data_IF_464244367995
#
_entry.id   IF_464244367995
#
_cell.length_a   1.000
_cell.length_b   1.000
_cell.length_c   1.000
_cell.angle_alpha   90.00
_cell.angle_beta   90.00
_cell.angle_gamma   90.00
#
_symmetry.space_group_name_H-M   'P 1'
#
loop_
_entity.id
_entity.type
_entity.pdbx_description
1 polymer ?
#
# COMPACT_ATOMS: atom_id res chain seq x y z
N UNK A 1 77.01 20.76 24.17
CA UNK A 1 76.86 20.41 22.51
C UNK A 1 76.09 19.44 22.08
N UNK A 2 76.05 18.15 23.20
CA UNK A 2 75.33 16.68 23.14
C UNK A 2 73.84 16.68 23.16
N UNK A 3 73.61 17.45 24.14
CA UNK A 3 71.82 17.31 24.52
C UNK A 3 71.23 18.38 23.32
N UNK A 4 71.76 19.03 22.45
CA UNK A 4 71.40 19.62 21.30
C UNK A 4 71.05 18.70 20.55
N UNK A 5 71.83 17.86 20.42
CA UNK A 5 72.26 17.11 19.34
C UNK A 5 70.96 15.31 19.58
N UNK A 6 70.92 15.30 20.91
CA UNK A 6 69.98 14.01 21.01
C UNK A 6 68.35 14.72 20.72
N UNK A 7 68.16 15.76 21.06
CA UNK A 7 66.99 16.54 20.46
C UNK A 7 66.54 16.97 19.38
N UNK A 8 67.58 16.95 18.76
CA UNK A 8 67.44 16.66 17.41
C UNK A 8 66.94 15.33 16.53
N UNK A 9 67.85 14.65 16.64
CA UNK A 9 67.78 12.98 16.33
C UNK A 9 66.37 12.65 17.15
N UNK A 10 65.91 12.67 18.19
CA UNK A 10 64.19 12.31 18.69
C UNK A 10 63.16 13.21 17.73
N UNK A 11 63.44 14.23 17.81
CA UNK A 11 62.54 15.38 16.83
C UNK A 11 62.61 14.79 15.50
N UNK A 12 63.83 14.47 15.08
CA UNK A 12 63.65 13.64 12.88
C UNK A 12 62.73 12.40 12.95
N UNK A 13 62.98 11.74 14.11
CA UNK A 13 62.33 10.21 14.08
C UNK A 13 60.42 10.54 14.08
N UNK A 14 60.49 11.55 14.88
CA UNK A 14 58.91 11.60 15.72
C UNK A 14 58.28 12.60 14.09
N UNK A 15 59.01 12.70 12.92
CA UNK A 15 58.48 13.09 11.56
C UNK A 15 58.11 12.39 10.42
N UNK A 16 58.60 11.22 10.92
CA UNK A 16 58.75 10.26 9.66
C UNK A 16 57.85 8.95 9.88
N UNK A 17 56.57 8.86 10.28
CA UNK A 17 55.60 8.12 10.11
C UNK A 17 54.35 9.03 9.33
N UNK A 18 54.75 9.94 8.49
CA UNK A 18 53.56 10.06 7.73
C UNK A 18 53.04 9.18 7.12
N UNK A 19 52.26 7.89 7.36
CA UNK A 19 51.42 6.93 6.40
C UNK A 19 51.55 7.89 4.84
N UNK A 20 52.02 8.02 3.92
CA UNK A 20 51.61 8.24 2.89
C UNK A 20 51.08 7.12 1.77
N UNK A 21 49.47 7.46 2.61
CA UNK A 21 48.51 6.58 1.88
C UNK A 21 48.82 6.88 0.37
N UNK A 22 49.54 5.45 -0.50
CA UNK A 22 49.26 5.44 -1.76
C UNK A 22 48.39 6.08 -2.32
N UNK A 23 48.18 6.52 -3.91
CA UNK A 23 46.81 6.74 -4.58
C UNK A 23 45.85 6.04 -4.69
N UNK A 24 46.82 4.88 -4.89
CA UNK A 24 45.86 3.14 -4.76
C UNK A 24 45.42 2.74 -3.67
N UNK A 25 45.76 2.78 -2.57
CA UNK A 25 45.13 2.91 -1.07
C UNK A 25 43.82 3.67 -1.11
N UNK A 26 44.48 4.93 -1.32
CA UNK A 26 42.89 5.66 -0.95
C UNK A 26 41.87 5.66 -2.21
N UNK A 27 41.99 5.46 -3.59
CA UNK A 27 41.23 5.15 -4.27
C UNK A 27 40.13 3.80 -3.98
N UNK A 28 41.28 3.02 -3.16
CA UNK A 28 40.31 1.63 -2.77
C UNK A 28 39.45 1.86 -1.72
N UNK A 29 40.18 2.68 -0.75
CA UNK A 29 39.15 2.92 0.17
C UNK A 29 37.56 3.77 0.10
N UNK A 30 37.94 4.89 -0.92
CA UNK A 30 36.72 5.21 -1.54
C UNK A 30 35.63 4.22 -2.17
N UNK A 31 35.89 3.29 -2.90
CA UNK A 31 35.62 1.98 -3.50
C UNK A 31 34.93 1.06 -2.87
N UNK A 32 35.48 0.95 -1.52
CA UNK A 32 34.96 -0.03 -0.22
C UNK A 32 33.84 0.99 0.35
N UNK A 33 33.68 2.11 0.18
CA UNK A 33 33.05 2.99 1.01
C UNK A 33 31.50 2.95 -0.06
N UNK A 34 31.84 3.51 -1.23
CA UNK A 34 30.71 3.35 -2.87
C UNK A 34 30.08 2.22 -2.51
N UNK A 35 30.93 0.76 -2.36
CA UNK A 35 30.35 -0.41 -2.78
C UNK A 35 29.56 -0.42 -1.25
N UNK A 36 29.73 -0.33 -0.21
CA UNK A 36 28.88 -0.63 0.68
C UNK A 36 27.27 0.43 1.04
N UNK A 37 27.92 1.82 0.75
CA UNK A 37 26.38 2.56 -0.03
C UNK A 37 25.75 1.84 -0.42
N UNK A 38 26.19 1.31 -1.68
CA UNK A 38 25.70 0.62 -3.13
C UNK A 38 24.96 -0.36 -2.68
N UNK A 39 25.65 -1.37 -1.74
CA UNK A 39 24.45 -2.47 -0.63
C UNK A 39 23.86 -1.88 0.32
N UNK A 40 24.14 -0.89 0.82
CA UNK A 40 22.91 -0.44 2.09
C UNK A 40 21.79 -0.08 1.32
N UNK A 41 22.23 0.94 0.23
CA UNK A 41 20.96 1.69 -0.35
C UNK A 41 20.41 0.29 -1.29
N UNK A 42 20.73 -0.90 -1.58
CA UNK A 42 20.13 -1.75 -2.06
C UNK A 42 19.41 -2.37 -1.12
N UNK A 43 19.49 -2.97 0.21
CA UNK A 43 19.31 -2.86 1.29
C UNK A 43 17.75 -2.24 1.94
N UNK A 44 18.04 -1.20 1.56
CA UNK A 44 17.12 -0.01 1.78
C UNK A 44 16.05 0.12 0.49
N UNK A 45 16.29 -0.51 -0.72
CA UNK A 45 15.34 -0.29 -1.58
C UNK A 45 14.62 -1.62 -1.64
N UNK A 46 15.30 -2.77 -1.36
CA UNK A 46 14.85 -3.74 -1.19
C UNK A 46 13.51 -4.23 0.42
N UNK A 47 13.87 -3.38 1.23
CA UNK A 47 13.22 -3.90 2.41
C UNK A 47 12.69 -2.52 2.76
N UNK A 48 12.56 -1.27 2.73
CA UNK A 48 12.51 -0.29 3.49
C UNK A 48 11.25 0.61 2.52
N UNK A 49 12.01 0.99 1.23
CA UNK A 49 11.42 2.24 0.52
C UNK A 49 11.22 1.40 -0.85
N UNK A 50 9.93 1.34 -1.78
CA UNK A 50 9.62 1.65 -2.59
C UNK A 50 9.13 2.67 -3.60
N UNK A 51 9.53 2.48 -4.97
CA UNK A 51 8.87 3.89 -5.60
C UNK A 51 7.41 3.06 -6.51
N UNK A 52 6.76 4.11 -6.20
CA UNK A 52 5.37 3.86 -7.22
C UNK A 52 5.02 5.05 -7.54
N UNK A 53 5.02 4.77 -8.91
CA UNK A 53 4.07 6.17 -9.49
C UNK A 53 2.59 5.63 -10.24
N UNK A 54 1.99 7.24 -9.66
CA UNK A 54 0.30 6.89 -9.70
C UNK A 54 -0.05 6.95 -11.54
N UNK A 55 -0.60 6.53 -11.87
CA UNK A 55 -1.12 5.90 -13.36
C UNK A 55 -3.15 6.70 -13.29
N UNK A 56 -3.37 6.54 -12.30
CA UNK A 56 -5.20 6.94 -12.50
C UNK A 56 -5.30 7.91 -11.61
N UNK A 57 -6.48 8.77 -12.00
CA UNK A 57 -6.99 9.68 -10.86
C UNK A 57 -8.00 9.36 -9.81
N UNK A 58 -8.16 7.80 -9.35
CA UNK A 58 -8.66 7.61 -8.32
C UNK A 58 -8.35 7.79 -6.95
N UNK A 59 -7.37 8.62 -7.20
CA UNK A 59 -6.77 9.50 -5.61
C UNK A 59 -7.29 10.88 -5.87
N UNK A 60 -6.87 11.43 -7.34
CA UNK A 60 -7.33 12.54 -7.26
C UNK A 60 -7.81 13.83 -6.77
N UNK A 61 -7.04 14.68 -5.94
CA UNK A 61 -7.29 15.65 -5.52
C UNK A 61 -6.33 15.51 -4.30
N UNK A 62 -5.94 14.45 -3.45
CA UNK A 62 -4.63 13.93 -2.87
C UNK A 62 -3.80 13.55 -3.16
N UNK A 63 -3.88 12.81 -4.68
CA UNK A 63 -2.65 11.82 -5.26
C UNK A 63 -2.99 12.30 -6.81
N UNK A 64 -2.17 12.69 -7.36
CA UNK A 64 -2.35 12.96 -9.00
C UNK A 64 -1.63 12.02 -9.81
N UNK A 65 -2.19 11.91 -10.97
CA UNK A 65 -1.90 11.49 -12.06
C UNK A 65 -0.51 11.82 -12.33
N UNK A 66 0.40 10.69 -12.61
CA UNK A 66 2.50 11.31 -12.51
C UNK A 66 3.14 11.99 -11.37
N UNK A 67 2.23 11.81 -10.38
CA UNK A 67 3.04 11.78 -8.64
C UNK A 67 3.75 10.05 -9.17
N UNK A 68 5.06 10.60 -8.18
CA UNK A 68 5.71 8.95 -7.51
C UNK A 68 6.26 9.68 -6.20
N UNK A 69 5.46 7.81 -5.55
CA UNK A 69 5.25 7.81 -4.28
C UNK A 69 6.18 7.14 -3.49
N UNK A 70 7.31 7.74 -2.50
CA UNK A 70 7.62 6.65 -1.38
C UNK A 70 6.91 5.48 -0.08
N UNK A 71 6.65 4.32 -0.64
CA UNK A 71 5.88 3.51 0.03
C UNK A 71 7.08 2.64 1.05
N UNK A 72 6.29 2.91 2.35
CA UNK A 72 6.55 2.29 3.42
C UNK A 72 6.56 0.87 3.07
N UNK A 73 7.17 -0.52 3.47
CA UNK A 73 7.25 -1.99 3.63
C UNK A 73 7.17 -2.22 4.67
N UNK A 74 7.72 -1.52 5.97
CA UNK A 74 7.81 -2.51 7.12
C UNK A 74 6.25 -2.27 7.69
N UNK A 75 5.33 -1.73 7.56
CA UNK A 75 3.83 -1.62 8.10
C UNK A 75 2.80 -3.31 8.07
N UNK A 76 3.76 -3.98 6.91
CA UNK A 76 3.11 -5.55 6.86
C UNK A 76 3.78 -6.64 6.44
N UNK A 77 5.35 -6.24 7.04
CA UNK A 77 6.35 -7.14 6.98
C UNK A 77 7.04 -7.69 5.49
N UNK A 78 8.20 -7.16 5.39
CA UNK A 78 8.63 -6.65 3.78
C UNK A 78 8.64 -8.41 3.42
N UNK A 79 8.16 -9.04 2.32
CA UNK A 79 8.19 -9.92 1.47
C UNK A 79 9.60 -10.56 1.06
N UNK A 80 10.44 -11.60 1.68
CA UNK A 80 11.53 -11.54 1.17
C UNK A 80 11.72 -11.71 -0.01
N UNK A 81 12.18 -11.60 -0.92
CA UNK A 81 12.78 -11.93 -2.64
C UNK A 81 13.14 -13.03 -2.54
N UNK A 82 12.29 -13.60 -3.63
CA UNK A 82 12.46 -15.20 -4.54
C UNK A 82 11.72 -16.56 -3.51
N UNK A 83 11.14 -15.58 -1.94
CA UNK A 83 10.02 -16.50 -1.57
C UNK A 83 8.87 -16.18 -1.06
N UNK A 84 7.52 -16.43 -0.21
CA UNK A 84 6.57 -16.22 -0.19
C UNK A 84 6.56 -15.95 1.71
N UNK A 85 8.16 -16.34 2.05
CA UNK A 85 7.61 -15.52 3.43
C UNK A 85 7.59 -14.01 3.64
N UNK A 86 6.98 -13.17 4.49
CA UNK A 86 7.03 -12.00 5.10
C UNK A 86 7.89 -12.09 6.14
N UNK A 87 8.35 -10.97 6.81
CA UNK A 87 9.02 -10.49 7.55
C UNK A 87 7.87 -10.47 8.81
N UNK A 88 8.19 -10.36 10.32
CA UNK A 88 7.16 -9.72 11.26
C UNK A 88 6.78 -8.12 10.48
N UNK A 89 5.64 -7.88 10.70
CA UNK A 89 4.90 -6.63 10.41
C UNK A 89 5.32 -6.05 11.94
N UNK A 90 5.91 -4.57 12.36
CA UNK A 90 6.17 -3.91 12.78
C UNK A 90 5.27 -2.66 13.45
N UNK A 91 4.26 -2.53 12.51
CA UNK A 91 3.44 -1.39 12.48
C UNK A 91 1.91 -2.14 11.97
N UNK A 92 1.25 -1.56 12.73
CA UNK A 92 -0.60 -1.34 12.37
C UNK A 92 -0.87 -0.55 11.17
N UNK A 93 -2.39 -1.48 10.42
CA UNK A 93 -2.79 -0.09 9.05
C UNK A 93 -4.24 0.72 10.26
N UNK A 94 -3.80 1.93 10.05
CA UNK A 94 -4.44 2.41 10.71
C UNK A 94 -5.55 3.10 9.58
N UNK A 95 -6.56 3.52 9.88
CA UNK A 95 -8.03 3.86 9.41
C UNK A 95 -7.43 5.40 8.88
N UNK A 96 -7.67 5.41 7.88
CA UNK A 96 -7.60 6.67 6.98
C UNK A 96 -5.62 6.60 6.11
N UNK A 97 -5.06 5.36 6.56
CA UNK A 97 -3.88 4.88 5.37
C UNK A 97 -4.13 5.36 4.02
N UNK A 98 -3.20 6.01 3.58
CA UNK A 98 -2.91 5.39 2.09
C UNK A 98 -2.13 4.26 1.80
N UNK A 99 -2.77 3.00 1.65
CA UNK A 99 -2.34 2.07 1.42
C UNK A 99 -2.19 1.20 -0.80
N UNK A 100 -1.02 0.70 -0.07
CA UNK A 100 -0.42 0.26 -1.57
C UNK A 100 -0.76 -1.04 -1.74
N UNK A 101 -1.26 -2.27 -2.86
CA UNK A 101 -1.44 -3.49 -2.75
C UNK A 101 -1.77 -4.22 -3.92
N UNK A 102 -1.74 -5.41 -3.98
CA UNK A 102 -1.88 -5.75 -5.39
C UNK A 102 -3.31 -6.25 -5.61
N UNK A 103 -4.06 -6.00 -6.56
CA UNK A 103 -5.05 -6.29 -7.08
C UNK A 103 -6.24 -7.77 -6.29
N UNK A 104 -6.93 -7.51 -5.23
CA UNK A 104 -7.16 -9.35 -5.39
C UNK A 104 -7.70 -9.96 -6.07
N UNK A 105 -8.62 -9.42 -7.79
CA UNK A 105 -8.92 -9.94 -8.92
C UNK A 105 -7.91 -9.93 -9.98
N UNK A 106 -6.79 -9.26 -10.29
CA UNK A 106 -5.69 -9.80 -10.81
C UNK A 106 -4.41 -8.92 -10.30
N UNK A 107 -3.72 -10.11 -9.44
CA UNK A 107 -2.63 -9.64 -8.97
C UNK A 107 -0.96 -9.10 -9.26
N UNK A 108 -1.36 -8.78 -10.98
CA UNK A 108 -0.61 -8.51 -11.96
C UNK A 108 -0.61 -6.53 -11.87
N UNK A 109 -1.37 -6.41 -10.97
CA UNK A 109 -1.71 -5.06 -11.00
C UNK A 109 -1.95 -4.46 -9.71
N UNK A 110 -1.54 -3.41 -9.31
CA UNK A 110 -0.96 -2.61 -7.82
C UNK A 110 -1.88 -1.29 -7.94
N UNK A 111 -2.54 -0.77 -6.82
CA UNK A 111 -3.74 -0.47 -6.80
C UNK A 111 -3.14 0.19 -5.46
N UNK A 112 -3.52 2.05 -5.25
CA UNK A 112 -3.61 2.55 -3.92
C UNK A 112 -4.83 3.49 -3.95
N UNK A 113 -5.10 2.99 -2.78
CA UNK A 113 -6.55 3.52 -1.76
C UNK A 113 -6.53 3.90 -0.48
N UNK A 114 -7.36 4.64 0.02
CA UNK A 114 -7.33 4.39 1.46
C UNK A 114 -8.08 3.78 1.78
N UNK A 115 -7.71 3.27 3.53
CA UNK A 115 -7.90 1.95 4.06
C UNK A 115 -9.24 3.11 5.16
N UNK A 116 -10.39 2.41 4.85
CA UNK A 116 -11.73 2.86 5.50
C UNK A 116 -12.20 2.43 6.38
N UNK A 117 -12.06 0.74 6.70
CA UNK A 117 -12.30 0.07 7.34
C UNK A 117 -11.17 -1.15 8.06
N UNK A 118 -11.41 -1.87 8.97
CA UNK A 118 -10.15 -2.75 9.65
C UNK A 118 -10.62 -3.87 9.77
N UNK A 119 -10.09 -4.97 10.31
CA UNK A 119 -10.76 -5.82 10.25
C UNK A 119 -11.72 -5.67 11.73
N UNK A 120 -12.69 -6.91 11.51
CA UNK A 120 -14.29 -6.52 12.41
C UNK A 120 -15.19 -5.37 12.61
N UNK A 121 -14.56 -4.71 12.03
CA UNK A 121 -15.40 -3.14 12.01
C UNK A 121 -16.68 -3.29 11.27
N UNK A 122 -17.36 -3.08 11.63
CA UNK A 122 -18.50 -2.53 10.58
C UNK A 122 -18.80 -1.26 9.86
N UNK A 123 -18.85 -1.56 8.59
CA UNK A 123 -18.93 -0.15 7.23
C UNK A 123 -20.39 0.22 7.03
N UNK A 124 -20.60 1.57 7.20
CA UNK A 124 -21.82 1.61 6.24
C UNK A 124 -21.47 3.21 6.15
N UNK A 125 -22.14 3.25 4.50
CA UNK A 125 -22.26 4.60 3.92
C UNK A 125 -24.00 5.26 3.71
N UNK A 126 -24.14 6.38 4.12
CA UNK A 126 -25.59 6.58 3.98
C UNK A 126 -25.74 8.21 3.79
N UNK A 127 -26.32 8.30 2.35
CA UNK A 127 -26.05 9.78 1.71
C UNK A 127 -24.78 10.43 2.14
N UNK A 128 -23.75 9.44 1.36
CA UNK A 128 -22.71 9.52 1.27
C UNK A 128 -21.83 9.68 2.28
N UNK A 129 -22.34 10.01 3.44
CA UNK A 129 -21.57 9.38 4.55
C UNK A 129 -20.70 8.57 4.76
N UNK A 130 -19.59 8.31 5.58
CA UNK A 130 -19.14 7.40 5.81
C UNK A 130 -19.77 7.10 7.51
N UNK A 131 -19.96 5.58 7.98
CA UNK A 131 -19.80 4.98 9.15
C UNK A 131 -19.26 4.00 9.76
N UNK A 132 -18.41 4.09 10.72
CA UNK A 132 -17.96 2.51 11.08
C UNK A 132 -17.66 2.51 12.69
N UNK A 133 -18.46 1.48 12.79
CA UNK A 133 -18.85 1.18 14.10
C UNK A 133 -19.98 2.04 15.03
N UNK A 134 -20.75 2.35 13.51
CA UNK A 134 -22.31 3.69 13.99
C UNK A 134 -21.56 5.36 14.22
N UNK A 135 -20.07 5.03 14.53
CA UNK A 135 -19.88 6.50 14.35
C UNK A 135 -19.61 6.87 12.95
N UNK A 136 -19.62 8.56 13.03
CA UNK A 136 -19.19 8.78 11.52
C UNK A 136 -17.69 9.17 11.28
N UNK A 137 -17.37 9.13 9.88
CA UNK A 137 -16.02 9.06 10.07
C UNK A 137 -15.67 10.56 9.09
N UNK A 138 -15.36 11.68 9.57
CA UNK A 138 -14.97 12.39 8.20
C UNK A 138 -14.57 11.98 7.05
N UNK A 139 -14.80 12.96 6.05
CA UNK A 139 -14.67 13.07 4.64
C UNK A 139 -13.42 13.50 4.64
N UNK A 140 -12.27 12.59 4.13
CA UNK A 140 -10.77 13.28 4.20
C UNK A 140 -11.00 14.70 3.34
N UNK A 141 -9.75 15.32 3.86
CA UNK A 141 -10.14 17.33 3.28
C UNK A 141 -9.81 17.29 1.91
N UNK A 142 -8.88 16.14 1.12
CA UNK A 142 -9.06 16.29 -0.43
C UNK A 142 -9.96 14.94 -1.19
N UNK A 143 -11.27 14.75 -0.39
CA UNK A 143 -11.83 13.42 -0.89
C UNK A 143 -13.43 14.68 -1.77
N UNK A 144 -13.54 14.03 -3.17
CA UNK A 144 -14.16 14.50 -3.56
C UNK A 144 -15.53 13.90 -4.25
N UNK A 145 -16.86 13.87 -4.46
CA UNK A 145 -17.87 13.82 -5.61
C UNK A 145 -18.01 14.67 -6.84
N UNK A 146 -17.96 13.87 -7.53
CA UNK A 146 -18.25 14.83 -9.06
C UNK A 146 -19.51 14.41 -9.72
N UNK A 147 -20.27 13.57 -9.17
CA UNK A 147 -21.64 12.87 -9.78
C UNK A 147 -22.13 13.16 -8.76
N UNK A 148 -23.77 13.63 -9.43
CA UNK A 148 -24.93 13.91 -8.66
C UNK A 148 -25.40 12.07 -7.45
N UNK A 149 -25.85 12.44 -6.22
CA UNK A 149 -25.97 11.50 -5.16
C UNK A 149 -27.03 10.67 -5.59
N UNK A 150 -26.80 9.81 -5.74
CA UNK A 150 -28.08 8.27 -5.65
C UNK A 150 -28.52 7.98 -4.32
N UNK A 151 -29.87 7.96 -4.60
CA UNK A 151 -31.07 8.24 -3.65
C UNK A 151 -31.12 6.64 -2.83
N UNK A 152 -31.33 6.79 -2.23
CA UNK A 152 -31.29 4.83 -0.99
C UNK A 152 -32.06 4.79 -1.56
N UNK A 153 -32.50 3.46 -2.25
CA UNK A 153 -33.17 2.22 -3.15
C UNK A 153 -32.87 2.47 -4.31
N UNK A 154 -32.30 2.52 -5.01
CA UNK A 154 -31.73 2.55 -6.42
C UNK A 154 -30.24 1.29 -6.02
N UNK A 155 -30.34 0.42 -6.69
CA UNK A 155 -29.41 -0.99 -6.14
C UNK A 155 -28.55 -0.72 -7.51
N UNK A 156 -26.90 -0.88 -7.35
CA UNK A 156 -26.27 -1.07 -8.60
C UNK A 156 -25.82 -2.49 -8.74
N UNK A 157 -26.50 -3.16 -9.70
CA UNK A 157 -25.87 -4.48 -9.80
C UNK A 157 -24.65 -5.00 -10.09
N UNK A 158 -23.36 -3.94 -10.21
CA UNK A 158 -22.08 -4.08 -10.29
C UNK A 158 -21.12 -3.71 -8.44
N UNK A 159 -22.44 -3.46 -7.90
CA UNK A 159 -21.17 -3.15 -6.45
C UNK A 159 -21.75 -4.81 -5.60
N UNK A 160 -20.68 -4.60 -4.88
CA UNK A 160 -20.18 -5.59 -4.01
C UNK A 160 -21.04 -5.23 -2.58
N UNK A 161 -21.61 -6.73 -2.03
CA UNK A 161 -22.02 -7.92 -2.05
C UNK A 161 -23.24 -7.59 -3.19
N UNK A 162 -23.07 -9.08 -4.47
CA UNK A 162 -23.81 -8.43 -5.37
C UNK A 162 -25.25 -9.14 -5.16
N UNK A 163 -26.43 -8.49 -5.77
CA UNK A 163 -27.69 -8.72 -5.32
C UNK A 163 -27.86 -7.58 -3.81
N UNK A 164 -26.96 -7.25 -3.89
CA UNK A 164 -27.91 -6.18 -2.57
C UNK A 164 -28.72 -4.91 -3.25
N UNK A 165 -29.32 -4.04 -2.49
CA UNK A 165 -30.24 -3.41 -2.12
C UNK A 165 -29.00 -1.96 -2.64
N UNK A 166 -27.67 -2.19 -2.34
CA UNK A 166 -26.56 -1.25 -1.76
C UNK A 166 -26.51 -0.14 -3.30
N UNK A 167 -25.82 0.72 -3.32
CA UNK A 167 -25.57 1.43 -4.47
C UNK A 167 -24.02 2.15 -3.53
N UNK A 168 -23.32 3.44 -4.41
CA UNK A 168 -22.00 3.87 -4.16
C UNK A 168 -22.31 4.94 -3.63
N UNK A 169 -23.31 5.62 -2.59
CA UNK A 169 -23.66 6.30 -1.84
C UNK A 169 -24.80 6.29 -0.85
N UNK A 170 -25.17 4.97 -0.56
CA UNK A 170 -25.72 3.90 -0.05
C UNK A 170 -25.05 2.45 0.46
N UNK A 171 -24.52 2.61 1.67
CA UNK A 171 -23.83 1.00 1.40
C UNK A 171 -24.19 0.45 2.67
N UNK A 172 -23.98 -0.94 3.17
CA UNK A 172 -23.96 -1.82 3.93
C UNK A 172 -25.36 -1.89 5.09
N UNK A 173 -25.60 -1.89 6.59
CA UNK A 173 -24.36 -2.28 7.16
C UNK A 173 -23.26 -3.50 6.77
N UNK A 174 -22.02 -3.43 6.43
CA UNK A 174 -21.08 -4.68 6.50
C UNK A 174 -20.19 -4.77 7.06
N UNK A 175 -20.05 -5.99 7.80
CA UNK A 175 -19.00 -6.36 9.04
C UNK A 175 -17.80 -6.88 7.71
N UNK A 176 -16.24 -5.60 8.50
CA UNK A 176 -15.58 -6.58 7.67
C UNK A 176 -14.49 -8.41 8.40
N UNK A 177 -14.40 -8.91 7.57
CA UNK A 177 -13.74 -10.08 8.64
C UNK A 177 -12.60 -10.07 8.67
N UNK A 178 -12.67 -10.45 9.92
CA UNK A 178 -11.08 -10.71 11.07
C UNK A 178 -10.68 -11.95 11.12
N UNK A 179 -9.34 -12.14 10.98
CA UNK A 179 -8.89 -13.74 11.53
C UNK A 179 -9.42 -14.15 12.40
N UNK A 180 -9.91 -15.51 12.35
CA UNK A 180 -10.64 -16.46 13.22
C UNK A 180 -12.28 -15.94 13.34
N UNK A 181 -12.48 -15.06 12.68
CA UNK A 181 -14.11 -15.06 12.41
C UNK A 181 -14.94 -16.10 12.10
N UNK A 182 -15.71 -16.84 12.90
CA UNK A 182 -16.92 -18.08 12.03
C UNK A 182 -17.67 -17.31 11.16
N UNK A 183 -17.79 -17.29 9.86
CA UNK A 183 -18.90 -17.30 8.93
C UNK A 183 -20.16 -18.36 8.17
N UNK A 184 -21.36 -17.82 8.89
CA UNK A 184 -22.28 -18.73 8.39
C UNK A 184 -22.25 -18.96 7.05
N UNK A 185 -22.52 -19.98 6.04
CA UNK A 185 -22.69 -20.23 4.68
C UNK A 185 -23.65 -20.94 4.25
N UNK A 186 -24.74 -19.98 3.69
CA UNK A 186 -25.85 -20.31 3.44
C UNK A 186 -26.23 -19.78 2.06
N UNK A 187 -27.20 -20.04 0.90
CA UNK A 187 -26.98 -18.83 -0.08
C UNK A 187 -27.22 -17.76 -0.36
N UNK A 188 -27.61 -16.51 0.97
CA UNK A 188 -27.50 -15.59 0.80
C UNK A 188 -25.96 -15.24 0.97
N UNK A 189 -25.51 -15.55 2.06
CA UNK A 189 -24.07 -14.99 2.49
C UNK A 189 -22.78 -15.59 1.59
N UNK A 190 -23.06 -16.53 0.72
CA UNK A 190 -22.11 -17.01 -0.13
C UNK A 190 -21.80 -16.61 -1.16
N UNK A 191 -22.78 -15.30 -1.64
CA UNK A 191 -22.46 -13.96 -2.96
C UNK A 191 -21.90 -13.01 -1.77
N UNK A 192 -21.69 -12.42 -0.35
CA UNK A 192 -20.60 -12.03 0.19
C UNK A 192 -19.28 -12.57 0.25
N UNK A 193 -19.18 -14.00 1.30
CA UNK A 193 -17.88 -14.50 1.39
C UNK A 193 -17.40 -15.65 0.18
N UNK A 194 -18.39 -15.87 -0.94
CA UNK A 194 -17.41 -16.80 -1.78
C UNK A 194 -16.30 -16.29 -2.24
N UNK A 195 -16.19 -14.85 -2.55
CA UNK A 195 -14.57 -14.39 -2.82
C UNK A 195 -13.52 -14.36 -1.99
N UNK A 196 -14.21 -14.40 -0.47
CA UNK A 196 -13.01 -14.23 0.23
C UNK A 196 -12.43 -16.04 0.64
N UNK A 197 -13.51 -16.56 0.76
CA UNK A 197 -12.81 -18.12 0.64
C UNK A 197 -12.24 -18.71 -0.67
N UNK A 198 -12.60 -18.54 -1.61
CA UNK A 198 -11.32 -18.40 -2.96
C UNK A 198 -10.06 -17.52 -2.80
N UNK A 199 -10.12 -16.24 -2.21
CA UNK A 199 -9.08 -15.69 -1.69
C UNK A 199 -8.02 -16.35 -1.02
N UNK A 200 -8.78 -17.26 -0.02
CA UNK A 200 -7.94 -17.88 0.90
C UNK A 200 -7.37 -19.41 0.07
N UNK A 201 -7.94 -19.25 -0.90
CA UNK A 201 -7.26 -20.67 -1.94
C UNK A 201 -7.99 -22.42 -1.83
N UNK A 202 -9.63 -21.45 -1.43
CA UNK A 202 -10.27 -22.86 -1.59
C UNK A 202 -11.03 -22.38 -2.43
N UNK A 203 -11.54 -23.63 -2.99
CA UNK A 203 -12.86 -23.61 -4.28
C UNK A 203 -14.56 -23.94 -3.71
N UNK A 204 -15.43 -23.02 -4.24
CA UNK A 204 -16.50 -22.70 -3.60
C UNK A 204 -17.16 -23.17 -4.97
N UNK A 205 -18.39 -24.03 -3.98
CA UNK A 205 -19.22 -24.34 -5.16
C UNK A 205 -20.64 -24.74 -4.65
N UNK A 206 -22.09 -24.58 -4.90
CA UNK A 206 -23.34 -24.70 -4.58
C UNK A 206 -23.81 -25.98 -5.79
N UNK A 207 -24.38 -26.74 -4.94
CA UNK A 207 -24.71 -28.13 -5.25
C UNK A 207 -26.45 -28.05 -4.63
N UNK A 208 -27.52 -27.78 -5.22
CA UNK A 208 -28.35 -27.27 -4.93
C UNK A 208 -28.98 -26.80 -4.17
N UNK A 209 -28.86 -27.13 -2.55
CA UNK A 209 -29.33 -25.86 -1.72
C UNK A 209 -27.91 -26.33 -0.43
N UNK A 210 -27.05 -26.85 -0.75
CA UNK A 210 -26.19 -27.39 -0.14
C UNK A 210 -24.91 -26.08 -0.72
N UNK A 211 -23.70 -25.68 -0.03
CA UNK A 211 -22.56 -25.06 -0.33
C UNK A 211 -21.65 -26.38 -0.14
N UNK A 212 -20.38 -26.26 -1.22
CA UNK A 212 -19.48 -27.12 -0.91
C UNK A 212 -17.86 -26.57 -1.12
N UNK A 213 -17.08 -26.49 0.11
CA UNK A 213 -16.13 -26.37 0.21
C UNK A 213 -14.53 -27.15 -0.02
N UNK A 214 -14.10 -26.90 -1.15
CA UNK A 214 -13.26 -27.93 -2.19
C UNK A 214 -14.10 -29.30 -1.74
N UNK A 215 -15.07 -29.46 -2.40
CA UNK A 215 -16.00 -30.77 -2.41
C UNK A 215 -16.71 -31.20 -1.22
N UNK A 216 -16.40 -30.63 0.17
CA UNK A 216 -17.13 -30.92 1.29
C UNK A 216 -18.41 -30.00 1.59
N UNK A 217 -19.76 -30.44 2.07
CA UNK A 217 -20.71 -29.89 2.43
C UNK A 217 -20.35 -28.80 3.68
N UNK A 218 -19.93 -27.91 3.78
CA UNK A 218 -20.37 -26.73 4.57
C UNK A 218 -21.30 -25.79 5.03
N UNK A 219 -21.56 -25.59 6.31
CA UNK A 219 -22.52 -24.25 6.76
C UNK A 219 -21.74 -23.22 7.34
N UNK A 220 -20.48 -23.16 7.62
CA UNK A 220 -19.59 -21.91 8.59
C UNK A 220 -18.11 -22.08 7.87
N UNK A 221 -17.43 -21.32 7.62
CA UNK A 221 -15.89 -21.17 7.63
C UNK A 221 -15.56 -20.26 8.40
N UNK A 222 -14.39 -20.78 8.78
CA UNK A 222 -13.51 -19.79 9.86
C UNK A 222 -12.40 -19.49 8.89
N UNK A 223 -12.10 -17.92 8.76
CA UNK A 223 -11.51 -17.52 8.41
C UNK A 223 -9.98 -17.20 9.05
N UNK A 224 -9.14 -17.20 8.10
CA UNK A 224 -7.67 -17.62 8.13
C UNK A 224 -6.63 -16.11 8.07
N UNK A 225 -6.99 -14.83 7.78
CA UNK A 225 -6.63 -14.17 7.63
C UNK A 225 -7.51 -12.85 7.69
N UNK A 226 -7.07 -11.50 8.26
CA UNK A 226 -7.27 -10.17 8.06
C UNK A 226 -7.79 -9.74 7.06
N UNK A 227 -8.85 -8.90 6.85
CA UNK A 227 -9.16 -7.84 5.40
C UNK A 227 -9.78 -6.90 5.80
N UNK A 228 -9.74 -5.86 4.87
CA UNK A 228 -9.81 -4.53 5.20
C UNK A 228 -10.85 -4.01 3.66
N UNK A 229 -11.12 -3.06 4.19
CA UNK A 229 -11.88 -2.49 3.24
C UNK A 229 -11.37 -0.39 2.70
N UNK A 230 -11.05 -0.54 1.51
CA UNK A 230 -10.05 0.56 0.46
C UNK A 230 -11.34 1.35 -0.23
N UNK A 231 -10.90 2.59 -0.31
CA UNK A 231 -12.04 3.28 -1.21
C UNK A 231 -11.07 4.62 -1.59
N UNK A 232 -11.50 5.16 -2.85
CA UNK A 232 -10.62 5.91 -3.45
C UNK A 232 -11.33 7.47 -2.53
N UNK A 233 -10.43 8.23 -2.83
CA UNK A 233 -10.43 9.93 -2.30
C UNK A 233 -11.36 10.61 -3.68
N UNK A 234 -11.40 10.10 -4.90
CA UNK A 234 -12.23 10.07 -6.11
C UNK A 234 -13.06 9.15 -6.16
N UNK A 235 -14.73 9.50 -4.91
CA UNK A 235 -15.29 8.63 -4.02
C UNK A 235 -15.99 8.05 -6.04
N UNK A 236 -16.39 9.21 -6.52
CA UNK A 236 -17.30 8.74 -8.31
C UNK A 236 -16.43 8.53 -9.38
N UNK A 237 -15.31 8.57 -9.29
CA UNK A 237 -14.02 7.67 -10.13
C UNK A 237 -13.01 6.82 -9.74
N UNK A 238 -13.48 5.71 -9.19
CA UNK A 238 -12.93 5.21 -7.91
C UNK A 238 -13.58 3.38 -7.91
N UNK A 239 -12.62 2.59 -8.79
CA UNK A 239 -13.33 1.08 -8.69
C UNK A 239 -12.56 0.76 -7.50
N UNK A 240 -13.09 0.42 -6.03
CA UNK A 240 -12.88 0.33 -4.87
C UNK A 240 -13.66 -0.85 -3.94
N UNK A 241 -13.09 -1.10 -2.97
CA UNK A 241 -13.71 -2.10 -2.38
C UNK A 241 -15.61 -2.09 -2.24
N UNK A 242 -15.68 -1.25 -2.78
CA UNK A 242 -17.32 -1.21 -3.00
C UNK A 242 -17.96 -1.98 -3.76
N UNK A 243 -17.01 -2.14 -5.13
CA UNK A 243 -17.05 -2.89 -6.37
C UNK A 243 -16.33 -4.65 -6.36
N UNK A 244 -15.45 -4.39 -6.00
CA UNK A 244 -14.50 -5.88 -5.72
C UNK A 244 -14.43 -6.83 -4.54
N UNK A 245 -15.02 -6.19 -3.30
CA UNK A 245 -14.82 -6.26 -1.94
C UNK A 245 -13.99 -6.53 -1.45
N UNK A 246 -13.85 -7.56 -0.41
CA UNK A 246 -12.70 -7.35 0.54
C UNK A 246 -11.16 -7.67 0.21
N UNK A 247 -10.50 -6.69 1.09
CA UNK A 247 -9.20 -6.46 0.47
C UNK A 247 -8.35 -7.49 1.43
N UNK A 248 -7.85 -8.57 1.16
CA UNK A 248 -7.05 -9.86 1.85
C UNK A 248 -5.54 -8.84 2.42
N UNK A 249 -5.06 -9.47 3.72
CA UNK A 249 -3.84 -8.97 3.92
C UNK A 249 -2.91 -8.88 3.31
N UNK A 250 -2.57 -10.35 3.05
CA UNK A 250 -1.77 -10.89 2.21
C UNK A 250 -1.12 -10.24 0.67
N UNK A 251 -2.47 -9.38 0.54
CA UNK A 251 -2.26 -8.49 -1.13
C UNK A 251 -1.88 -7.20 -0.86
N UNK A 252 -1.68 -6.72 0.65
CA UNK A 252 -0.84 -5.60 0.96
C UNK A 252 0.26 -5.50 0.44
N UNK A 253 1.31 -4.50 0.30
CA UNK A 253 2.22 -3.98 0.07
C UNK A 253 3.29 -3.18 1.02
N UNK A 254 2.09 -2.22 1.22
CA UNK A 254 3.37 -1.36 2.29
C UNK A 254 1.82 -0.09 2.28
N UNK A 255 2.38 1.03 2.88
CA UNK A 255 1.72 2.71 3.35
C UNK A 255 2.15 3.28 3.10
N UNK A 256 1.73 4.30 1.69
CA UNK A 256 2.24 5.67 1.01
C UNK A 256 2.79 6.52 1.98
N UNK A 257 4.08 7.03 1.86
CA UNK A 257 4.53 7.60 2.92
C UNK A 257 4.71 9.42 2.64
N UNK A 258 5.61 9.83 1.28
CA UNK A 258 5.54 11.09 0.63
C UNK A 258 5.75 11.00 -1.07
N UNK A 259 5.02 12.00 -1.59
CA UNK A 259 5.53 12.17 -3.04
C UNK A 259 6.73 12.62 -3.39
N UNK A 260 7.68 12.37 -3.73
CA UNK A 260 9.39 12.77 -3.90
C UNK A 260 9.50 13.63 -5.25
N UNK A 261 8.45 13.41 -6.36
CA UNK A 261 8.42 13.44 -7.45
C UNK A 261 7.33 13.63 -8.37
N UNK A 262 6.72 14.44 -8.79
CA UNK A 262 5.75 14.94 -9.80
C UNK A 262 5.95 15.28 -10.92
N UNK A 263 5.01 14.89 -11.88
CA UNK A 263 5.45 15.58 -13.39
C UNK A 263 4.44 15.29 -14.70
N UNK A 264 3.46 16.03 -15.34
CA UNK A 264 2.46 15.10 -16.18
C UNK A 264 2.93 13.82 -16.80
N UNK A 265 2.33 13.20 -16.80
CA UNK A 265 2.24 11.11 -16.88
C UNK A 265 2.30 11.55 -18.56
N UNK A 266 1.75 12.28 -19.61
CA UNK A 266 1.12 12.86 -20.53
C UNK A 266 2.13 12.91 -21.86
N UNK A 267 2.59 13.75 -20.80
CA UNK A 267 3.91 14.50 -21.94
C UNK A 267 5.40 12.96 -21.87
N UNK A 268 5.66 13.32 -23.11
CA UNK A 268 6.67 12.10 -23.76
C UNK A 268 7.93 12.46 -23.24
N UNK A 269 9.07 11.52 -22.43
CA UNK A 269 10.16 11.34 -21.95
C UNK A 269 10.99 11.63 -23.04
N UNK A 270 10.61 11.90 -24.54
CA UNK A 270 11.61 12.24 -25.68
C UNK A 270 11.48 13.54 -26.15
N UNK A 271 10.34 14.40 -25.23
CA UNK A 271 10.24 15.99 -25.19
C UNK A 271 10.57 16.53 -24.11
N UNK A 272 11.99 16.96 -23.55
CA UNK A 272 12.97 16.97 -22.54
C UNK A 272 12.27 18.08 -21.58
N UNK A 273 12.34 19.21 -22.96
CA UNK A 273 12.22 20.44 -22.40
C UNK A 273 10.72 20.57 -21.61
N UNK A 274 10.16 20.26 -22.31
CA UNK A 274 8.12 20.28 -21.84
C UNK A 274 7.90 19.53 -20.86
N UNK A 275 9.14 18.38 -20.57
CA UNK A 275 8.80 17.60 -19.65
C UNK A 275 9.42 17.94 -18.16
N UNK A 276 10.24 18.71 -18.66
CA UNK A 276 10.83 19.20 -17.18
C UNK A 276 10.17 20.65 -17.02
N UNK A 277 9.50 21.25 -17.49
CA UNK A 277 8.51 22.37 -17.53
C UNK A 277 7.16 22.13 -16.69
N UNK A 278 6.79 20.57 -16.75
CA UNK A 278 5.70 19.79 -16.33
C UNK A 278 6.12 19.07 -15.14
N UNK A 279 7.07 19.96 -14.18
CA UNK A 279 7.91 19.34 -12.82
C UNK A 279 6.41 20.30 -12.02
N UNK A 280 5.85 19.53 -11.35
CA UNK A 280 4.57 19.89 -10.30
C UNK A 280 5.84 19.83 -8.48
N UNK A 281 6.38 21.29 -8.31
CA UNK A 281 7.45 21.82 -7.67
C UNK A 281 6.38 21.69 -6.21
N UNK A 282 5.26 21.97 -6.42
CA UNK A 282 4.41 22.63 -4.77
C UNK A 282 3.97 21.04 -4.60
N UNK A 283 4.25 19.86 -5.23
CA UNK A 283 3.78 18.52 -5.13
C UNK A 283 5.22 17.74 -4.18
N UNK A 284 6.13 17.74 -4.17
CA UNK A 284 7.58 17.66 -3.88
C UNK A 284 6.97 17.12 -1.89
N UNK A 285 7.93 16.27 -1.95
CA UNK A 285 7.76 16.21 -0.41
C UNK A 285 6.39 16.23 0.26
N UNK A 286 5.32 16.63 -0.56
CA UNK A 286 3.75 16.05 0.40
C UNK A 286 4.00 15.01 1.15
N UNK A 287 3.66 15.30 2.22
CA UNK A 287 3.46 13.81 3.03
C UNK A 287 2.37 13.31 3.16
N UNK A 288 1.92 12.12 2.88
CA UNK A 288 0.79 11.35 2.27
C UNK A 288 0.03 10.55 4.20
N UNK A 289 0.10 11.43 4.74
CA UNK A 289 -0.93 10.67 6.40
C UNK A 289 -1.93 11.54 6.54
#
# INVERSE_FOLDING_TARGET
MILLRLVCLIRKDLMAVKIQKTGKQHSREWFEALMIAAVFAAIIRVFILESYRIPTSSMESTLLAGDFLFVNKFVYGAKVPMTDYRLPAVDTVERGDIIVFKFPKDRSLNYIKRCVALPGDTLAIRDRQLFVNNAAVPLPEHAQFLNEMVPAGQPDQHIFPRYSDFNKDNYGPLRIPAQGDVLELNRNTIYLYGSLIADEGHRVSVMGERIMIDGVPATSYSVTQNYYFAMGDNRDNSLDSRYWGFLPEKDMIGQALMVYWSWDPHISLLSPIEKIGSIRWNRMALMVH
#
